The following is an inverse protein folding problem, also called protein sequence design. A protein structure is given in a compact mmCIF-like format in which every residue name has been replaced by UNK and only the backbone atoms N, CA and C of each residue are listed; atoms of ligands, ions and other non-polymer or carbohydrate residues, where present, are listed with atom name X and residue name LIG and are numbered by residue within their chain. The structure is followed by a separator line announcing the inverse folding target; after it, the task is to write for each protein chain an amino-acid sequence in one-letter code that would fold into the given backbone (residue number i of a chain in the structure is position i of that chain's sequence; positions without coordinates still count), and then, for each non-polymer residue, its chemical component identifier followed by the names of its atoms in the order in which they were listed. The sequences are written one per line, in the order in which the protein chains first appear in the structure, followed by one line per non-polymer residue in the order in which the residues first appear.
data_IF_936325619324
#
_entry.id   IF_936325619324
#
_cell.length_a   1.000
_cell.length_b   1.000
_cell.length_c   1.000
_cell.angle_alpha   90.00
_cell.angle_beta   90.00
_cell.angle_gamma   90.00
#
_symmetry.space_group_name_H-M   'P 1'
#
loop_
_entity.id
_entity.type
_entity.pdbx_description
1 polymer ?
#
# COMPACT_ATOMS: atom_id res chain seq x y z
N UNK A 1 -19.42 3.27 -9.58
CA UNK A 1 -18.06 4.31 -9.52
C UNK A 1 -17.14 3.66 -8.37
N UNK A 2 -16.34 3.48 -8.72
CA UNK A 2 -15.42 3.18 -7.71
C UNK A 2 -14.76 4.05 -6.26
N UNK A 3 -14.90 3.85 -5.42
CA UNK A 3 -14.64 5.14 -4.47
C UNK A 3 -12.66 5.03 -4.44
N UNK A 4 -11.55 6.05 -4.61
CA UNK A 4 -10.31 5.29 -4.43
C UNK A 4 -9.42 6.43 -3.25
N UNK A 5 -9.37 5.56 -2.12
CA UNK A 5 -8.50 6.22 -1.39
C UNK A 5 -6.80 5.88 -1.47
N UNK A 6 -6.53 6.47 -0.52
CA UNK A 6 -4.71 6.09 -0.84
C UNK A 6 -4.58 6.48 1.08
N UNK A 7 -3.19 5.85 1.38
CA UNK A 7 -2.77 6.29 2.17
C UNK A 7 -1.07 6.23 1.85
N UNK A 8 -0.15 6.35 2.56
CA UNK A 8 1.62 6.29 2.59
C UNK A 8 2.02 5.09 3.87
N UNK A 9 3.25 4.56 3.02
CA UNK A 9 3.16 3.00 4.12
C UNK A 9 5.07 3.09 3.90
N UNK A 10 5.88 2.15 4.80
CA UNK A 10 7.11 2.41 4.53
C UNK A 10 7.05 0.41 4.51
N UNK A 11 7.77 0.62 3.22
CA UNK A 11 7.70 -1.38 2.95
C UNK A 11 8.64 -2.14 4.00
N UNK A 12 8.11 -2.84 4.38
CA UNK A 12 9.11 -3.83 5.36
C UNK A 12 9.56 -4.78 4.87
N UNK A 13 9.16 -5.58 4.05
CA UNK A 13 9.81 -7.00 3.07
C UNK A 13 8.81 -6.95 1.87
N UNK A 14 9.65 -7.64 0.95
CA UNK A 14 9.59 -7.42 -0.02
C UNK A 14 9.54 -9.07 -0.86
N UNK A 15 8.44 -9.52 -1.32
CA UNK A 15 7.86 -11.25 -1.47
C UNK A 15 7.61 -11.12 -2.42
N UNK A 16 8.00 -12.30 -3.46
CA UNK A 16 7.82 -12.30 -4.68
C UNK A 16 6.05 -12.18 -5.49
N UNK A 17 5.06 -12.06 -4.62
CA UNK A 17 3.94 -11.86 -4.83
C UNK A 17 3.56 -10.52 -4.60
N UNK A 18 3.92 -10.25 -3.39
CA UNK A 18 3.22 -9.52 -2.62
C UNK A 18 4.02 -8.58 -1.80
N UNK A 19 4.23 -7.86 -1.03
CA UNK A 19 4.97 -6.93 -0.11
C UNK A 19 3.84 -6.34 1.57
N UNK A 20 4.95 -6.65 2.68
CA UNK A 20 4.49 -6.33 3.49
C UNK A 20 5.02 -5.01 4.07
N UNK A 21 3.76 -4.46 4.45
CA UNK A 21 3.73 -2.43 4.59
C UNK A 21 3.64 -1.98 5.92
N UNK A 22 3.96 -1.29 6.43
CA UNK A 22 3.43 -0.56 7.56
C UNK A 22 2.71 0.78 7.27
N UNK A 23 1.66 1.06 7.56
CA UNK A 23 1.19 2.30 7.16
C UNK A 23 2.14 3.49 8.34
N UNK A 24 2.35 4.40 7.42
CA UNK A 24 2.83 5.87 7.99
C UNK A 24 2.05 7.32 8.24
N UNK A 25 1.06 6.93 7.02
CA UNK A 25 0.37 8.21 7.25
C UNK A 25 -1.16 7.50 6.27
N UNK A 26 -2.25 7.80 6.93
CA UNK A 26 -3.30 7.20 6.83
C UNK A 26 -4.67 8.11 6.12
N UNK A 27 -3.97 9.91 6.07
CA UNK A 27 -4.91 10.50 5.39
C UNK A 27 -6.71 10.17 5.60
N UNK A 28 -7.27 10.14 4.53
CA UNK A 28 -8.53 9.31 4.92
C UNK A 28 -9.43 8.34 4.52
N UNK A 29 -7.97 7.22 4.32
CA UNK A 29 -8.40 6.37 4.09
C UNK A 29 -8.83 4.88 5.24
N UNK A 30 -9.22 5.66 6.70
CA UNK A 30 -9.29 4.85 7.32
C UNK A 30 -8.53 3.96 8.45
N UNK A 31 -7.04 3.41 7.65
CA UNK A 31 -6.01 2.69 8.18
C UNK A 31 -5.35 3.58 9.03
N UNK A 32 -5.54 2.42 10.18
CA UNK A 32 -4.67 2.84 11.35
C UNK A 32 -3.02 2.92 11.22
N UNK A 33 -2.69 4.03 11.72
CA UNK A 33 -0.84 4.29 11.52
C UNK A 33 -0.44 3.50 12.28
N UNK A 34 0.51 2.91 11.37
CA UNK A 34 1.46 1.47 12.30
C UNK A 34 0.87 0.08 12.05
N UNK A 35 -0.55 0.31 11.30
CA UNK A 35 -0.85 -1.00 11.06
C UNK A 35 0.01 -1.45 10.11
N UNK A 36 0.16 -3.24 10.11
CA UNK A 36 0.91 -4.29 9.37
C UNK A 36 0.02 -4.55 8.41
N UNK A 37 0.20 -4.49 6.85
CA UNK A 37 -0.67 -5.12 5.86
C UNK A 37 0.30 -5.85 4.78
N UNK A 38 -0.87 -7.06 4.29
CA UNK A 38 0.08 -7.54 3.39
C UNK A 38 -0.67 -7.23 1.88
N UNK A 39 0.21 -6.80 1.07
CA UNK A 39 -0.45 -6.47 -0.05
C UNK A 39 -0.16 -7.39 -1.26
N UNK A 40 -0.84 -7.55 -2.56
CA UNK A 40 -0.82 -8.43 -3.65
C UNK A 40 -0.17 -7.63 -4.81
N UNK A 41 1.26 -7.95 -5.09
CA UNK A 41 1.62 -7.06 -6.20
C UNK A 41 0.69 -7.15 -7.60
N UNK A 42 0.58 -8.26 -7.70
CA UNK A 42 0.03 -8.68 -8.57
C UNK A 42 -1.24 -8.61 -9.84
N UNK A 43 -1.87 -7.58 -8.43
CA UNK A 43 -3.48 -7.52 -8.69
C UNK A 43 -3.64 -5.73 -8.50
N UNK A 44 -1.96 -5.11 -9.34
CA UNK A 44 -2.29 -3.88 -9.12
C UNK A 44 -2.83 -3.03 -10.67
N UNK A 45 -4.02 -2.57 -10.55
CA UNK A 45 -4.61 -2.18 -11.65
C UNK A 45 -3.82 -1.18 -12.72
N UNK A 46 -3.02 -0.65 -12.56
CA UNK A 46 -1.99 0.31 -13.36
C UNK A 46 -1.13 -0.77 -14.34
N UNK A 47 -0.75 -1.77 -13.72
CA UNK A 47 0.05 -2.33 -14.55
C UNK A 47 1.29 -2.09 -14.42
N UNK A 48 1.36 -1.32 -13.34
CA UNK A 48 3.15 -0.93 -13.21
C UNK A 48 2.92 -0.60 -11.51
N UNK A 49 4.52 -1.27 -11.61
CA UNK A 49 4.81 -1.37 -9.60
C UNK A 49 6.53 -0.42 -10.22
N UNK A 50 6.88 0.13 -9.29
CA UNK A 50 8.03 0.39 -8.95
C UNK A 50 8.93 -0.24 -8.58
N UNK A 51 10.16 -0.31 -8.61
CA UNK A 51 10.88 -1.32 -7.90
C UNK A 51 11.17 -1.06 -6.20
N UNK A 52 10.58 -1.89 -5.59
CA UNK A 52 10.34 -1.95 -4.37
C UNK A 52 11.85 -2.71 -3.90
N UNK A 53 12.53 -1.95 -2.41
CA UNK A 53 12.83 -2.11 -1.35
C UNK A 53 12.52 -2.53 0.00
N UNK A 54 12.71 -3.09 0.69
CA UNK A 54 12.23 -2.93 2.34
C UNK A 54 13.15 -1.50 2.77
N UNK A 55 12.45 -0.48 3.40
CA UNK A 55 12.49 0.89 3.93
C UNK A 55 11.84 1.93 3.08
N UNK A 56 11.70 1.56 1.90
CA UNK A 56 11.59 2.44 1.07
C UNK A 56 9.98 2.87 1.24
N UNK A 57 9.52 4.33 1.05
CA UNK A 57 7.93 4.29 1.26
C UNK A 57 7.26 5.14 0.21
N UNK A 58 6.01 4.58 0.16
CA UNK A 58 4.90 4.33 -0.96
C UNK A 58 3.56 4.68 -0.69
N UNK A 59 3.52 5.13 -1.46
CA UNK A 59 1.69 5.32 -1.17
C UNK A 59 0.45 4.42 -2.00
N UNK A 60 -0.37 4.11 -1.43
CA UNK A 60 -1.13 2.84 -2.14
C UNK A 60 -2.45 3.80 -2.27
N UNK A 61 -2.75 3.30 -3.60
CA UNK A 61 -4.51 3.85 -3.86
C UNK A 61 -4.70 2.82 -4.19
N UNK A 62 -6.11 2.53 -3.19
CA UNK A 62 -6.95 1.26 -3.49
C UNK A 62 -8.92 1.79 -3.11
N UNK A 63 -9.49 0.45 -2.99
CA UNK A 63 -11.10 0.71 -3.19
C UNK A 63 -11.45 1.45 -1.74
N UNK A 64 -10.78 1.08 -0.51
CA UNK A 64 -10.78 1.60 0.77
C UNK A 64 -11.51 0.28 1.67
N UNK A 65 -11.82 -1.05 1.09
CA UNK A 65 -11.98 -1.96 1.53
C UNK A 65 -10.51 -2.79 1.93
N UNK A 66 -10.72 -2.78 3.54
CA UNK A 66 -9.94 -3.63 4.23
C UNK A 66 -10.69 -4.94 4.70
N UNK A 67 -9.67 -5.99 4.38
CA UNK A 67 -9.96 -7.42 4.69
C UNK A 67 -9.82 -7.55 5.84
N UNK A 68 -10.16 -8.00 6.81
CA UNK A 68 -10.01 -8.33 8.11
C UNK A 68 -9.16 -9.94 8.46
N UNK A 69 -8.03 -10.19 8.32
CA UNK A 69 -7.37 -11.13 8.47
C UNK A 69 -6.01 -10.75 9.36
N UNK A 70 -5.06 -12.04 9.18
CA UNK A 70 -3.48 -11.64 9.66
C UNK A 70 -2.72 -12.19 9.12
N UNK A 71 -1.95 -11.04 8.44
CA UNK A 71 -1.89 -9.49 8.54
C UNK A 71 -3.07 -9.31 7.85
N UNK A 72 -3.65 -7.96 8.08
CA UNK A 72 -4.33 -6.86 7.19
C UNK A 72 -4.50 -6.90 6.02
N UNK A 73 -5.15 -6.92 5.59
CA UNK A 73 -5.19 -7.47 3.67
C UNK A 73 -5.99 -6.21 3.24
N UNK A 74 -5.41 -5.40 1.92
CA UNK A 74 -6.08 -4.29 1.00
C UNK A 74 -7.48 -5.22 0.23
N UNK A 75 -8.63 -4.57 -0.52
CA UNK A 75 -9.68 -5.27 -1.75
C UNK A 75 -8.33 -4.76 -2.44
N UNK A 76 -9.16 -3.91 -3.99
CA UNK A 76 -8.50 -3.61 -5.08
C UNK A 76 -7.58 -2.89 -5.03
N UNK A 77 -6.75 -2.82 -5.55
CA UNK A 77 -5.51 -2.10 -5.39
C UNK A 77 -5.13 -1.43 -6.44
N UNK A 78 -5.59 -0.19 -6.98
CA UNK A 78 -5.34 0.46 -7.91
C UNK A 78 -3.74 1.21 -8.75
N UNK A 79 -3.28 1.10 -7.63
CA UNK A 79 -1.48 2.21 -8.00
C UNK A 79 -0.91 1.82 -6.88
N UNK A 80 0.50 1.72 -6.98
CA UNK A 80 1.55 1.83 -5.92
C UNK A 80 2.83 3.11 -6.84
N UNK A 81 2.96 3.78 -5.83
CA UNK A 81 3.85 4.77 -6.25
C UNK A 81 4.76 5.05 -5.07
N UNK A 82 6.37 4.90 -5.76
CA UNK A 82 7.18 5.16 -4.51
C UNK A 82 7.47 7.02 -4.39
N UNK A 83 7.51 7.03 -3.09
CA UNK A 83 7.97 8.29 -2.97
C UNK A 83 9.25 8.22 -1.99
N UNK A 84 9.70 9.87 -2.12
CA UNK A 84 10.80 10.29 -2.07
C UNK A 84 11.07 10.32 -0.67
N UNK A 85 12.29 10.92 0.26
CA UNK A 85 12.60 11.07 1.58
C UNK A 85 11.45 11.87 2.21
N UNK A 86 10.73 12.92 1.64
CA UNK A 86 10.10 14.15 1.71
C UNK A 86 8.64 13.38 2.02
N UNK A 87 7.94 12.35 1.27
CA UNK A 87 6.94 11.71 1.21
C UNK A 87 6.55 12.29 -0.16
N UNK A 88 7.00 13.05 -0.71
CA UNK A 88 6.62 13.28 -2.09
C UNK A 88 6.78 12.50 -3.70
N UNK A 89 6.00 12.23 -4.51
CA UNK A 89 6.26 11.66 -5.35
C UNK A 89 7.17 11.78 -6.24
#
# INVERSE_FOLDING_TARGET
EKEQVYFDATVLEVKKKSIKVKCSESFDSGIPVDEEFSVTTNIVESGELPDLNAGDHIRIVFDGIIKESYPLQLGNVFAIYLLDENGNL
#
